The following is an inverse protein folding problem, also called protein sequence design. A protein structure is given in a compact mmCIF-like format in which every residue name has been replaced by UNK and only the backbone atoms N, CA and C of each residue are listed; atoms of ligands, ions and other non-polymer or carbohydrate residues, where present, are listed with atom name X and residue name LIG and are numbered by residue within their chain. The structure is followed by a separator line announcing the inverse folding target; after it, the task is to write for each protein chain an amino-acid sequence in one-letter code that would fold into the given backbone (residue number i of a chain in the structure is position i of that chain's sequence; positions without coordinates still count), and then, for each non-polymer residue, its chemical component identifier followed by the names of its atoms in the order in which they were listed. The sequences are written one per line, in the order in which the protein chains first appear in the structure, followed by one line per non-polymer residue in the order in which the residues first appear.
data_IF_602089368114
#
_entry.id   IF_602089368114
#
_cell.length_a   1.000
_cell.length_b   1.000
_cell.length_c   1.000
_cell.angle_alpha   90.00
_cell.angle_beta   90.00
_cell.angle_gamma   90.00
#
_symmetry.space_group_name_H-M   'P 1'
#
loop_
_entity.id
_entity.type
_entity.pdbx_description
1 polymer ?
#
# COMPACT_ATOMS: atom_id res chain seq x y z
N UNK A 1 7.29 6.93 11.21
CA UNK A 1 8.35 6.76 11.59
C UNK A 1 9.23 7.28 10.30
N UNK A 2 10.28 8.14 9.95
CA UNK A 2 10.68 8.75 9.06
C UNK A 2 12.00 9.14 9.26
N UNK A 3 12.81 9.46 7.67
CA UNK A 3 14.00 10.01 7.61
C UNK A 3 13.74 11.66 7.76
N UNK A 4 14.49 12.32 8.16
CA UNK A 4 13.99 13.79 8.29
C UNK A 4 15.71 14.41 7.84
N UNK A 5 15.45 15.82 7.35
CA UNK A 5 16.94 16.36 7.18
C UNK A 5 16.92 17.31 8.14
N UNK A 6 18.31 16.88 9.51
CA UNK A 6 18.26 17.90 10.33
C UNK A 6 19.36 19.12 9.90
N UNK A 7 19.05 19.80 10.39
CA UNK A 7 19.84 21.47 10.00
C UNK A 7 20.49 21.83 11.46
N UNK A 8 21.63 21.52 11.80
CA UNK A 8 22.39 22.20 13.20
C UNK A 8 23.13 23.61 12.46
N UNK A 9 23.54 24.89 13.53
CA UNK A 9 23.90 25.81 12.66
C UNK A 9 25.40 25.89 14.01
N UNK A 10 26.22 25.77 13.38
CA UNK A 10 27.49 25.51 14.34
C UNK A 10 28.76 26.43 13.44
N UNK A 11 29.13 27.72 14.78
CA UNK A 11 30.29 28.41 14.16
C UNK A 11 29.68 29.41 13.17
N UNK A 12 28.49 29.66 12.64
CA UNK A 12 27.87 30.31 11.62
C UNK A 12 27.57 30.05 10.24
N UNK A 13 28.08 28.51 10.36
CA UNK A 13 27.55 27.22 9.26
C UNK A 13 26.37 26.74 9.56
N UNK A 14 25.50 26.09 8.44
CA UNK A 14 24.78 25.51 8.45
C UNK A 14 25.11 23.95 8.18
N UNK A 15 25.10 23.02 8.83
CA UNK A 15 25.52 21.81 9.09
C UNK A 15 24.24 20.92 8.38
N UNK A 16 24.14 19.88 7.70
CA UNK A 16 23.24 19.09 7.01
C UNK A 16 23.46 17.48 7.98
N UNK A 17 22.45 17.05 8.17
CA UNK A 17 22.30 14.99 8.62
C UNK A 17 20.89 14.89 7.90
N UNK A 18 21.31 13.49 7.67
CA UNK A 18 20.15 12.72 7.65
C UNK A 18 19.97 12.12 8.61
N UNK A 19 18.53 12.31 9.61
CA UNK A 19 18.90 11.21 10.64
C UNK A 19 17.02 10.35 10.92
N UNK A 20 17.35 9.31 10.91
CA UNK A 20 16.46 8.48 11.55
C UNK A 20 15.60 8.77 12.46
N UNK A 21 14.08 8.99 12.77
CA UNK A 21 12.98 8.55 14.01
C UNK A 21 13.29 6.90 13.97
N UNK A 22 13.00 6.58 15.20
CA UNK A 22 13.04 4.97 15.89
C UNK A 22 12.12 5.14 17.24
N UNK A 23 11.66 4.48 17.60
CA UNK A 23 11.32 4.11 18.87
C UNK A 23 12.26 3.20 19.78
N UNK A 24 12.87 4.02 20.96
CA UNK A 24 13.69 2.89 21.94
C UNK A 24 12.90 2.62 23.14
N UNK A 25 12.80 1.60 22.94
CA UNK A 25 12.59 0.77 24.51
C UNK A 25 12.89 0.91 25.10
N UNK A 26 14.48 1.37 25.37
CA UNK A 26 15.00 1.98 26.87
C UNK A 26 14.47 3.32 27.34
N UNK A 27 14.42 4.15 26.39
CA UNK A 27 13.91 5.15 25.81
C UNK A 27 12.11 5.42 26.62
N UNK A 28 11.43 4.26 26.47
CA UNK A 28 10.37 4.09 25.83
C UNK A 28 9.48 5.34 25.17
N UNK A 29 10.24 6.03 24.33
CA UNK A 29 9.68 7.11 23.33
C UNK A 29 10.58 7.42 22.15
N UNK A 30 10.40 8.10 21.24
CA UNK A 30 10.98 8.27 20.21
C UNK A 30 12.71 8.86 20.34
N UNK A 31 13.10 8.41 19.74
CA UNK A 31 14.82 8.62 19.85
C UNK A 31 15.36 8.58 17.72
N UNK A 32 16.48 9.28 18.13
CA UNK A 32 17.24 9.99 16.87
C UNK A 32 18.69 9.13 16.78
N UNK A 33 18.66 8.29 15.11
CA UNK A 33 20.15 7.74 15.45
C UNK A 33 20.66 8.48 13.94
N UNK A 34 21.60 9.06 13.82
CA UNK A 34 22.36 10.03 12.60
C UNK A 34 22.56 8.49 11.61
N UNK A 35 21.82 8.65 10.46
CA UNK A 35 21.73 7.72 9.37
C UNK A 35 23.08 8.48 8.49
N UNK A 36 23.45 10.06 7.93
CA UNK A 36 24.23 9.99 7.77
C UNK A 36 24.68 11.22 7.77
N UNK A 37 25.78 11.78 8.35
CA UNK A 37 26.75 12.66 8.37
C UNK A 37 26.60 13.86 7.39
N UNK A 38 26.05 14.72 6.43
CA UNK A 38 26.64 15.67 5.54
C UNK A 38 27.56 16.95 6.13
N UNK A 39 28.10 16.91 5.29
CA UNK A 39 28.47 18.52 5.50
C UNK A 39 27.82 19.97 5.39
N UNK A 40 28.41 21.06 5.58
CA UNK A 40 27.90 22.25 5.61
C UNK A 40 27.04 22.42 4.14
N UNK A 41 26.20 23.52 4.39
CA UNK A 41 25.21 24.24 2.94
C UNK A 41 26.36 24.69 1.85
N UNK A 42 27.46 25.53 3.01
CA UNK A 42 28.63 26.49 2.10
C UNK A 42 29.21 25.39 0.88
N UNK A 43 29.66 24.50 2.26
CA UNK A 43 30.58 23.27 1.51
C UNK A 43 30.00 22.71 0.17
N UNK A 44 28.56 22.65 0.49
CA UNK A 44 28.29 21.66 -0.98
C UNK A 44 27.81 22.88 -1.48
N UNK A 45 27.50 24.04 -1.27
CA UNK A 45 27.30 24.77 -2.52
C UNK A 45 28.83 25.26 -3.00
N UNK A 46 29.92 24.98 -2.78
CA UNK A 46 31.18 25.34 -3.01
C UNK A 46 31.45 24.14 -3.88
N UNK A 47 30.81 23.00 -3.78
CA UNK A 47 30.81 21.17 -4.54
C UNK A 47 29.95 21.15 -5.63
N UNK A 48 28.93 22.46 -6.16
CA UNK A 48 28.09 22.49 -7.32
C UNK A 48 27.05 22.24 -7.06
N UNK A 49 26.38 21.92 -5.71
CA UNK A 49 25.33 22.25 -5.33
C UNK A 49 24.32 23.09 -5.29
N UNK A 50 23.44 24.02 -6.02
CA UNK A 50 23.19 25.23 -5.93
C UNK A 50 21.65 24.95 -4.62
N UNK A 51 21.03 24.59 -4.69
CA UNK A 51 20.40 24.26 -3.21
C UNK A 51 20.61 22.61 -2.68
N UNK A 52 21.53 22.59 -1.20
CA UNK A 52 21.77 21.61 -0.97
C UNK A 52 20.34 21.32 -0.06
N UNK A 53 19.68 21.96 -0.04
CA UNK A 53 18.72 21.53 1.17
C UNK A 53 17.67 20.93 0.26
N UNK A 54 16.93 21.19 -0.74
CA UNK A 54 16.13 20.96 -1.66
C UNK A 54 16.70 18.96 -1.93
N UNK A 55 18.10 19.31 -2.79
CA UNK A 55 18.95 17.71 -2.69
C UNK A 55 18.39 16.69 -1.95
N UNK A 56 18.96 17.33 -0.56
CA UNK A 56 18.74 16.09 0.60
C UNK A 56 17.51 16.62 0.83
N UNK A 57 16.66 16.86 0.68
CA UNK A 57 15.21 17.22 1.25
C UNK A 57 14.59 15.51 0.24
N UNK A 58 14.82 15.77 -1.52
CA UNK A 58 14.37 14.56 -2.36
C UNK A 58 15.13 13.34 -1.58
N UNK A 59 16.69 13.40 -1.52
CA UNK A 59 17.19 12.34 -0.82
C UNK A 59 16.09 11.45 0.43
N UNK A 60 15.62 12.49 0.95
CA UNK A 60 15.48 11.81 2.29
C UNK A 60 13.75 11.42 1.71
N UNK A 61 13.14 12.12 1.26
CA UNK A 61 11.83 11.09 0.40
C UNK A 61 11.89 10.44 -0.10
N UNK A 62 12.41 10.17 -0.83
CA UNK A 62 13.07 8.59 -1.29
C UNK A 62 13.55 7.89 -0.27
N UNK A 63 14.07 8.00 0.56
CA UNK A 63 14.57 6.99 1.74
C UNK A 63 12.76 7.10 3.01
N UNK A 64 12.01 7.74 2.79
CA UNK A 64 11.05 7.24 3.16
C UNK A 64 10.09 6.48 2.52
N UNK A 65 9.94 6.88 0.97
CA UNK A 65 9.05 5.69 0.09
C UNK A 65 9.51 4.12 0.03
N UNK A 66 10.94 4.12 -0.22
CA UNK A 66 11.51 2.97 0.05
C UNK A 66 11.37 1.95 1.30
N UNK A 67 11.19 2.67 2.80
CA UNK A 67 10.96 2.26 3.58
C UNK A 67 9.29 2.10 3.87
N UNK A 68 8.46 2.84 3.30
CA UNK A 68 6.88 2.31 3.00
C UNK A 68 6.76 1.12 2.50
N UNK A 69 7.35 0.65 1.23
CA UNK A 69 7.12 -0.38 0.75
C UNK A 69 8.01 -1.71 1.02
N UNK A 70 9.04 -1.23 2.28
CA UNK A 70 9.56 -2.26 3.08
C UNK A 70 8.76 -2.51 4.37
N UNK A 71 7.77 -2.41 4.61
CA UNK A 71 6.77 -2.92 5.73
C UNK A 71 5.55 -3.81 5.28
N UNK A 72 5.94 -3.88 3.65
CA UNK A 72 4.40 -4.56 3.26
C UNK A 72 5.15 -6.12 2.97
N UNK A 73 4.42 -6.98 3.89
CA UNK A 73 5.12 -8.20 3.99
C UNK A 73 4.99 -9.22 2.63
N UNK A 74 5.55 -9.42 1.53
CA UNK A 74 5.99 -9.86 0.09
C UNK A 74 5.46 -11.34 0.53
N UNK A 75 5.53 -12.02 1.43
CA UNK A 75 5.17 -13.62 2.20
C UNK A 75 4.36 -13.45 2.76
N UNK A 76 2.59 -14.00 2.05
CA UNK A 76 1.79 -13.86 3.05
C UNK A 76 1.67 -15.32 4.27
N UNK A 77 1.51 -15.08 5.14
CA UNK A 77 1.31 -16.42 6.01
C UNK A 77 0.19 -17.02 6.38
N UNK A 78 -0.91 -16.86 5.13
CA UNK A 78 -2.03 -17.13 4.26
C UNK A 78 -2.12 -17.89 3.53
N UNK A 79 -2.55 -18.92 4.01
CA UNK A 79 -2.52 -19.96 2.59
C UNK A 79 -2.93 -19.19 1.57
N UNK A 80 -2.93 -19.63 0.09
CA UNK A 80 -3.56 -19.16 -1.47
C UNK A 80 -4.67 -19.76 -1.70
N UNK A 81 -4.72 -21.09 -0.98
CA UNK A 81 -5.62 -21.64 -0.67
C UNK A 81 -6.98 -22.02 0.34
N UNK A 82 -6.90 -20.94 1.49
CA UNK A 82 -7.56 -20.51 2.15
C UNK A 82 -8.96 -20.55 2.14
N UNK A 83 -9.66 -19.77 0.88
CA UNK A 83 -10.82 -19.88 0.52
C UNK A 83 -11.54 -20.85 -0.72
N UNK A 84 -10.94 -21.85 -1.25
CA UNK A 84 -11.32 -22.73 -2.45
C UNK A 84 -12.69 -23.19 -2.01
N UNK A 85 -12.76 -23.21 -0.78
CA UNK A 85 -14.49 -24.16 0.12
C UNK A 85 -15.67 -23.42 -1.13
N UNK A 86 -15.41 -22.19 -1.50
CA UNK A 86 -16.74 -21.42 -2.22
C UNK A 86 -17.07 -22.62 -3.76
N UNK A 87 -16.17 -23.31 -4.17
CA UNK A 87 -16.30 -24.20 -5.37
C UNK A 87 -18.01 -24.69 -5.82
N UNK A 88 -18.38 -25.01 -4.66
CA UNK A 88 -19.58 -25.74 -5.11
C UNK A 88 -20.60 -24.69 -5.48
N UNK A 89 -20.88 -23.35 -4.56
CA UNK A 89 -21.21 -22.42 -5.37
C UNK A 89 -21.23 -21.91 -6.15
N UNK A 90 -19.65 -21.70 -6.77
CA UNK A 90 -19.53 -21.54 -8.27
C UNK A 90 -20.28 -22.53 -9.35
N UNK A 91 -20.40 -23.79 -9.12
CA UNK A 91 -20.47 -24.43 -9.67
C UNK A 91 -22.46 -24.69 -9.47
N UNK A 92 -22.96 -24.56 -8.65
CA UNK A 92 -24.49 -24.40 -8.60
C UNK A 92 -24.74 -23.06 -9.86
N UNK A 93 -23.68 -21.75 -9.42
CA UNK A 93 -24.66 -20.31 -10.30
C UNK A 93 -24.08 -20.86 -11.99
N UNK A 94 -22.96 -21.45 -12.05
CA UNK A 94 -22.99 -22.04 -13.19
C UNK A 94 -24.16 -23.02 -13.89
N UNK A 95 -24.80 -24.24 -13.06
CA UNK A 95 -25.91 -24.64 -13.10
C UNK A 95 -26.66 -24.17 -13.55
N UNK A 96 -27.26 -23.15 -12.30
CA UNK A 96 -28.91 -22.63 -12.45
C UNK A 96 -28.54 -21.52 -13.74
N UNK A 97 -27.31 -21.29 -14.74
CA UNK A 97 -27.13 -20.04 -15.57
C UNK A 97 -27.65 -18.90 -15.49
N UNK A 98 -27.28 -18.48 -14.19
CA UNK A 98 -28.08 -17.31 -13.66
C UNK A 98 -27.78 -15.68 -14.42
N UNK A 99 -26.35 -15.98 -14.91
CA UNK A 99 -25.87 -15.06 -15.89
C UNK A 99 -26.75 -14.45 -16.93
N UNK A 100 -26.83 -15.23 -17.84
CA UNK A 100 -28.07 -14.53 -18.97
C UNK A 100 -29.36 -13.87 -18.16
N UNK A 101 -29.96 -14.00 -16.87
CA UNK A 101 -30.50 -12.96 -16.19
C UNK A 101 -30.01 -12.06 -15.59
N UNK A 102 -29.39 -11.52 -15.22
CA UNK A 102 -28.62 -10.40 -15.03
C UNK A 102 -27.88 -10.31 -16.55
N UNK A 103 -27.68 -10.38 -16.70
CA UNK A 103 -26.99 -9.70 -18.46
C UNK A 103 -28.06 -8.65 -18.68
N UNK A 104 -29.59 -9.29 -19.12
CA UNK A 104 -30.48 -8.59 -19.32
C UNK A 104 -30.77 -6.85 -18.41
N UNK A 105 -30.18 -6.71 -17.40
CA UNK A 105 -29.76 -5.65 -16.86
C UNK A 105 -28.89 -4.68 -17.38
N UNK A 106 -27.98 -5.02 -18.48
CA UNK A 106 -27.35 -4.23 -19.47
C UNK A 106 -27.89 -3.86 -20.25
N UNK A 107 -29.11 -3.90 -20.92
CA UNK A 107 -30.03 -3.52 -21.88
C UNK A 107 -30.37 -2.58 -21.76
N UNK A 108 -30.86 -2.13 -20.65
CA UNK A 108 -31.52 -0.76 -20.18
C UNK A 108 -30.13 -0.04 -19.52
N UNK A 109 -29.17 -0.82 -19.07
CA UNK A 109 -28.30 0.45 -17.86
C UNK A 109 -26.72 0.08 -18.84
N UNK A 110 -25.97 1.11 -18.68
CA UNK A 110 -24.67 1.41 -19.44
C UNK A 110 -23.61 1.17 -18.23
N UNK A 111 -23.47 -0.27 -17.40
CA UNK A 111 -22.42 -0.52 -16.46
C UNK A 111 -21.15 -0.05 -17.51
N UNK A 112 -20.07 0.19 -16.10
CA UNK A 112 -18.49 0.37 -16.95
C UNK A 112 -18.10 -0.94 -16.31
N UNK A 113 -18.75 -1.82 -15.86
CA UNK A 113 -17.99 -3.57 -15.22
C UNK A 113 -19.25 -4.20 -15.72
N UNK A 114 -18.81 -5.34 -15.66
CA UNK A 114 -19.74 -6.63 -15.60
C UNK A 114 -20.42 -6.88 -13.79
N UNK A 115 -21.90 -6.87 -14.02
CA UNK A 115 -22.57 -6.46 -12.90
C UNK A 115 -23.07 -7.91 -12.11
N UNK A 116 -22.80 -9.56 -13.20
CA UNK A 116 -22.79 -10.37 -13.06
C UNK A 116 -21.29 -11.13 -12.15
N UNK A 117 -20.48 -10.29 -12.38
CA UNK A 117 -19.20 -10.49 -12.11
C UNK A 117 -19.04 -10.23 -10.47
N UNK A 118 -19.39 -8.77 -10.66
CA UNK A 118 -19.60 -7.91 -9.67
C UNK A 118 -20.00 -8.64 -8.20
N UNK A 119 -21.51 -9.32 -8.76
CA UNK A 119 -22.35 -9.40 -7.64
C UNK A 119 -21.76 -11.30 -7.28
N UNK A 120 -21.31 -11.71 -8.41
CA UNK A 120 -20.76 -12.90 -7.80
C UNK A 120 -19.89 -13.01 -6.83
N UNK A 121 -18.58 -12.11 -6.99
CA UNK A 121 -17.29 -11.88 -6.43
C UNK A 121 -17.87 -11.66 -4.95
N UNK A 122 -18.65 -10.94 -5.04
CA UNK A 122 -19.32 -10.24 -3.61
C UNK A 122 -20.14 -11.29 -2.50
N UNK A 123 -20.64 -11.62 -3.37
CA UNK A 123 -21.67 -13.41 -2.86
C UNK A 123 -20.40 -14.41 -2.29
N UNK A 124 -19.60 -14.61 -3.12
CA UNK A 124 -18.18 -15.81 -2.86
C UNK A 124 -17.43 -15.19 -1.65
N UNK A 125 -17.26 -13.51 -1.56
CA UNK A 125 -16.59 -13.15 -0.88
C UNK A 125 -17.35 -13.34 0.22
N UNK A 126 -18.41 -13.04 0.96
CA UNK A 126 -19.80 -12.95 1.70
C UNK A 126 -19.43 -14.30 2.11
N UNK A 127 -19.61 -15.54 1.09
CA UNK A 127 -19.61 -16.82 2.00
C UNK A 127 -18.23 -17.22 2.58
N UNK A 128 -17.14 -17.10 2.37
CA UNK A 128 -16.25 -17.17 2.77
C UNK A 128 -15.77 -16.80 3.96
N UNK A 129 -15.77 -15.45 3.45
CA UNK A 129 -15.26 -14.17 4.97
C UNK A 129 -16.17 -13.40 5.20
N UNK A 130 -17.15 -13.02 5.71
CA UNK A 130 -17.67 -12.01 5.75
C UNK A 130 -17.31 -11.04 6.56
N UNK A 131 -16.65 -9.75 5.86
CA UNK A 131 -16.39 -8.98 6.44
C UNK A 131 -16.58 -6.91 5.71
N UNK A 132 -15.95 -6.68 6.38
CA UNK A 132 -16.27 -4.81 5.66
C UNK A 132 -15.75 -4.74 4.47
N UNK A 133 -16.57 -4.15 4.16
CA UNK A 133 -16.07 -3.49 2.32
C UNK A 133 -14.43 -3.24 2.06
N UNK A 134 -14.06 -2.68 2.95
CA UNK A 134 -12.53 -2.34 2.87
C UNK A 134 -11.83 -3.61 2.91
N UNK A 135 -11.78 -4.51 3.63
CA UNK A 135 -11.48 -6.10 4.09
C UNK A 135 -11.90 -6.80 2.78
N UNK A 136 -13.26 -7.16 2.45
CA UNK A 136 -13.79 -7.91 1.26
C UNK A 136 -12.90 -7.66 0.19
N UNK A 137 -12.17 -6.27 -0.26
CA UNK A 137 -12.26 -5.88 -1.34
C UNK A 137 -10.63 -6.37 -1.39
N UNK A 138 -9.78 -5.84 -0.28
CA UNK A 138 -7.97 -5.80 -0.02
C UNK A 138 -7.58 -7.39 0.10
N UNK A 139 -8.61 -7.90 0.98
CA UNK A 139 -7.91 -9.09 1.64
C UNK A 139 -8.79 -10.35 1.17
N UNK A 140 -10.27 -10.28 0.69
CA UNK A 140 -10.77 -11.53 0.37
C UNK A 140 -10.76 -11.51 -0.88
N UNK A 141 -11.10 -10.57 -2.17
CA UNK A 141 -11.37 -10.99 -3.52
C UNK A 141 -9.94 -11.31 -4.21
N UNK A 142 -8.99 -10.93 -3.48
CA UNK A 142 -7.41 -11.69 -4.21
C UNK A 142 -7.15 -12.76 -3.91
N UNK A 143 -8.05 -13.48 -2.99
CA UNK A 143 -7.82 -15.44 -2.67
C UNK A 143 -8.81 -15.81 -3.24
N UNK A 144 -9.89 -15.33 -4.08
CA UNK A 144 -10.56 -16.01 -5.01
C UNK A 144 -9.87 -16.48 -6.35
N UNK A 145 -10.62 -17.06 -7.04
CA UNK A 145 -10.02 -18.03 -8.17
C UNK A 145 -10.15 -17.05 -9.09
N UNK A 146 -11.34 -16.68 -9.41
CA UNK A 146 -11.16 -15.33 -10.16
C UNK A 146 -11.05 -13.74 -10.16
N UNK A 147 -10.35 -13.09 -10.96
CA UNK A 147 -9.68 -12.19 -11.05
C UNK A 147 -10.92 -11.07 -10.80
N UNK A 148 -10.86 -10.58 -10.06
CA UNK A 148 -11.90 -8.93 -10.34
C UNK A 148 -12.00 -7.83 -10.80
N UNK A 149 -12.49 -7.69 -11.60
CA UNK A 149 -12.53 -6.44 -12.75
C UNK A 149 -13.41 -4.89 -12.20
N UNK A 150 -13.09 -4.74 -11.65
CA UNK A 150 -13.68 -3.27 -11.05
C UNK A 150 -13.35 -2.98 -9.53
N UNK A 151 -13.08 -1.47 -9.39
CA UNK A 151 -12.83 -0.88 -8.23
C UNK A 151 -13.50 -1.10 -7.31
N UNK A 152 -12.83 -0.51 -6.11
CA UNK A 152 -13.22 -0.28 -4.81
C UNK A 152 -14.06 0.78 -4.64
N UNK A 153 -13.72 1.75 -5.34
CA UNK A 153 -14.59 2.67 -5.25
C UNK A 153 -15.97 2.46 -6.19
#
# INVERSE_FOLDING_TARGET
MAYFLKKTTLKGRTYLSIVESFYSHEKRGAAHRTYKSLASVETWKAKGIEDPIAHFQKEVDELNSQRKNEGVPKISTVSPELYLGYFPFVSLMNKMNIKKYVDYFNLSNSFEFDLYELLSSLIYARLVNPCSKHKTFHEVLPQLKDTAHFSYD
#
